data_IF_091882830960
#
_entry.id   IF_091882830960
#
_cell.length_a   1.000
_cell.length_b   1.000
_cell.length_c   1.000
_cell.angle_alpha   90.00
_cell.angle_beta   90.00
_cell.angle_gamma   90.00
#
_symmetry.space_group_name_H-M   'P 1'
#
loop_
_entity.id
_entity.type
_entity.pdbx_description
1 polymer ?
#
# COMPACT_ATOMS: atom_id res chain seq x y z
N UNK A 1 -3.76 6.19 36.50
CA UNK A 1 -2.53 6.12 37.36
C UNK A 1 -1.55 5.48 36.69
N UNK A 2 -0.45 6.24 35.54
CA UNK A 2 0.49 5.44 34.90
C UNK A 2 1.40 5.29 35.60
N UNK A 3 1.67 3.70 35.44
CA UNK A 3 2.91 2.93 35.40
C UNK A 3 3.74 2.97 33.89
N UNK A 4 4.41 4.22 34.23
CA UNK A 4 5.90 4.23 33.61
C UNK A 4 6.81 3.57 34.36
N UNK A 5 6.85 1.92 33.93
CA UNK A 5 7.99 1.15 34.12
C UNK A 5 8.60 0.80 32.39
N UNK A 6 9.32 1.60 31.95
CA UNK A 6 9.78 1.38 31.00
C UNK A 6 10.65 -0.03 30.94
N UNK A 7 10.57 -0.82 31.15
CA UNK A 7 10.80 -2.30 31.32
C UNK A 7 11.35 -2.28 29.70
N UNK A 8 13.04 -2.23 29.45
CA UNK A 8 13.32 -2.73 28.52
C UNK A 8 13.01 -4.51 28.36
N UNK A 9 12.67 -4.77 27.43
CA UNK A 9 12.77 -5.85 27.39
C UNK A 9 13.76 -6.93 26.80
N UNK A 10 13.64 -7.99 26.30
CA UNK A 10 14.69 -8.92 26.34
C UNK A 10 14.79 -8.79 25.05
N UNK A 11 13.89 -8.72 23.81
CA UNK A 11 14.09 -8.02 22.52
C UNK A 11 14.14 -6.56 22.22
N UNK A 12 14.52 -5.78 23.02
CA UNK A 12 14.49 -4.28 23.34
C UNK A 12 16.33 -4.28 22.97
N UNK A 13 16.81 -5.11 23.97
CA UNK A 13 18.07 -5.66 24.20
C UNK A 13 18.56 -6.42 23.14
N UNK A 14 17.96 -7.00 22.29
CA UNK A 14 18.65 -7.56 21.34
C UNK A 14 18.84 -7.19 20.29
N UNK A 15 17.73 -5.91 19.99
CA UNK A 15 18.29 -5.26 18.70
C UNK A 15 18.83 -4.31 19.16
N UNK A 16 18.87 -3.66 20.83
CA UNK A 16 20.48 -2.73 20.74
C UNK A 16 21.64 -3.43 20.51
N UNK A 17 21.59 -5.11 21.01
CA UNK A 17 23.41 -5.67 20.37
C UNK A 17 23.52 -5.50 19.25
N UNK A 18 22.17 -5.67 18.28
CA UNK A 18 22.76 -5.62 16.80
C UNK A 18 23.11 -4.66 16.20
N UNK A 19 22.55 -3.07 16.55
CA UNK A 19 23.04 -2.20 16.38
C UNK A 19 24.14 -1.53 16.82
N UNK A 20 24.78 -2.14 18.21
CA UNK A 20 26.03 -1.95 18.75
C UNK A 20 26.77 -2.50 17.98
N UNK A 21 26.85 -3.68 17.04
CA UNK A 21 27.44 -4.53 16.35
C UNK A 21 27.47 -3.82 14.72
N UNK A 22 26.35 -3.56 14.27
CA UNK A 22 26.49 -2.58 13.27
C UNK A 22 27.33 -1.55 12.91
N UNK A 23 27.20 -0.84 14.12
CA UNK A 23 28.09 0.86 14.30
C UNK A 23 29.58 0.45 14.74
N UNK A 24 29.96 -0.65 15.22
CA UNK A 24 31.31 -1.62 15.87
C UNK A 24 31.83 -2.25 14.47
N UNK A 25 31.05 -2.32 13.84
CA UNK A 25 31.52 -2.87 11.97
C UNK A 25 32.21 -1.75 11.37
N UNK A 26 31.22 -0.80 11.21
CA UNK A 26 31.48 0.49 10.84
C UNK A 26 32.94 1.47 11.33
N UNK A 27 32.82 1.12 12.46
CA UNK A 27 34.06 1.87 13.22
C UNK A 27 35.59 0.71 12.80
N UNK A 28 35.29 -0.26 12.67
CA UNK A 28 36.29 -1.12 11.79
C UNK A 28 36.67 -1.13 10.27
N UNK A 29 35.41 -0.91 9.40
CA UNK A 29 35.43 -0.66 8.45
C UNK A 29 36.65 0.46 8.00
N UNK A 30 35.95 1.70 8.65
CA UNK A 30 37.02 3.06 8.87
C UNK A 30 38.12 3.03 9.54
N UNK A 31 38.41 2.61 10.17
CA UNK A 31 39.95 1.42 10.59
C UNK A 31 40.48 1.13 9.33
N UNK A 32 39.82 -0.09 8.68
CA UNK A 32 40.90 -0.65 7.78
C UNK A 32 41.00 0.09 6.53
N UNK A 33 40.20 1.08 6.03
CA UNK A 33 40.19 2.18 5.23
C UNK A 33 41.05 2.97 5.14
N UNK A 34 41.60 3.24 6.46
CA UNK A 34 42.85 4.02 6.38
C UNK A 34 43.92 3.64 6.87
N UNK A 35 44.02 2.27 6.90
CA UNK A 35 44.93 1.24 6.80
C UNK A 35 45.76 0.94 5.70
N UNK A 36 44.53 0.70 4.91
CA UNK A 36 44.46 0.76 2.99
C UNK A 36 45.01 1.74 2.74
N UNK A 37 44.64 3.35 2.91
CA UNK A 37 45.43 4.12 2.32
C UNK A 37 46.75 4.55 2.66
N UNK A 38 47.02 4.39 3.97
CA UNK A 38 48.74 4.30 4.02
C UNK A 38 48.88 2.80 3.83
N UNK A 39 49.30 2.19 3.60
CA UNK A 39 49.43 0.49 2.52
C UNK A 39 50.36 0.80 1.38
N UNK A 40 49.18 1.79 0.68
CA UNK A 40 49.29 2.15 -0.57
C UNK A 40 50.41 3.90 -0.55
N UNK A 41 49.99 4.12 0.29
CA UNK A 41 51.31 5.20 0.12
C UNK A 41 52.49 4.61 0.75
N UNK A 42 53.06 3.89 1.42
CA UNK A 42 54.08 3.10 1.87
C UNK A 42 54.66 2.61 0.50
N UNK A 43 53.91 1.72 -0.13
CA UNK A 43 53.99 0.78 -1.55
C UNK A 43 54.37 2.16 -2.84
N UNK A 44 53.85 3.27 -2.91
CA UNK A 44 53.91 3.97 -3.75
C UNK A 44 55.63 4.78 -3.39
N UNK A 45 55.81 5.00 -1.92
CA UNK A 45 56.90 5.68 -1.63
C UNK A 45 58.20 4.52 -1.61
N UNK A 46 58.26 3.18 -1.26
CA UNK A 46 59.03 1.84 -1.52
C UNK A 46 59.55 1.65 -2.97
N UNK A 47 58.49 2.26 -3.88
CA UNK A 47 58.54 1.82 -5.31
C UNK A 47 59.87 2.88 -6.04
N UNK A 48 59.22 4.25 -5.42
CA UNK A 48 59.98 5.34 -5.74
C UNK A 48 61.56 4.98 -4.97
N UNK A 49 61.89 4.40 -3.84
CA UNK A 49 63.26 4.04 -3.52
C UNK A 49 64.23 2.64 -4.26
N UNK A 50 63.09 2.15 -5.26
CA UNK A 50 63.69 1.35 -6.10
C UNK A 50 63.17 0.04 -5.31
N UNK A 51 62.97 -0.90 -4.41
CA UNK A 51 62.69 -1.46 -3.38
C UNK A 51 61.67 -2.36 -3.52
N UNK A 52 61.55 -2.92 -4.71
CA UNK A 52 60.33 -4.32 -5.23
C UNK A 52 59.81 -5.22 -4.32
N UNK A 53 60.71 -5.60 -3.30
CA UNK A 53 60.70 -6.62 -2.63
C UNK A 53 59.59 -6.26 -1.05
N UNK A 54 59.79 -4.65 -0.73
CA UNK A 54 58.81 -4.37 0.26
C UNK A 54 57.68 -3.76 -0.44
N UNK A 55 57.79 -3.10 -1.50
CA UNK A 55 56.65 -2.98 -2.10
C UNK A 55 55.88 -4.20 -2.81
N UNK A 56 55.99 -5.00 -2.48
CA UNK A 56 55.50 -6.40 -2.99
C UNK A 56 54.81 -7.01 -1.62
N UNK A 57 55.45 -6.81 -0.56
CA UNK A 57 54.96 -6.95 0.69
C UNK A 57 53.87 -6.11 0.94
N UNK A 58 53.80 -4.72 0.83
CA UNK A 58 53.01 -3.97 1.09
C UNK A 58 51.56 -4.15 0.28
N UNK A 59 51.92 -4.25 -0.88
CA UNK A 59 50.57 -5.12 -1.59
C UNK A 59 49.81 -5.84 -1.36
N UNK A 60 50.83 -6.70 -0.88
CA UNK A 60 49.69 -8.02 -0.01
C UNK A 60 49.25 -8.17 0.49
N UNK A 61 49.77 -7.16 1.53
CA UNK A 61 49.21 -6.43 3.20
C UNK A 61 47.49 -5.91 2.73
N UNK A 62 47.79 -5.28 1.57
CA UNK A 62 47.09 -4.29 1.22
C UNK A 62 45.86 -4.83 0.64
N UNK A 63 45.90 -6.38 0.00
CA UNK A 63 45.30 -7.03 -0.80
C UNK A 63 44.46 -8.14 0.44
N UNK A 64 44.97 -8.11 1.41
CA UNK A 64 44.28 -8.88 2.81
C UNK A 64 43.56 -7.79 3.53
N UNK A 65 43.89 -6.39 3.32
CA UNK A 65 42.71 -6.04 4.11
C UNK A 65 41.77 -5.33 3.42
N UNK A 66 41.64 -5.69 2.20
CA UNK A 66 40.73 -5.69 1.20
C UNK A 66 39.67 -6.47 1.20
N UNK A 67 39.95 -8.14 1.27
CA UNK A 67 39.53 -9.15 1.38
C UNK A 67 38.85 -9.22 2.79
N UNK A 68 39.54 -8.44 3.96
CA UNK A 68 38.36 -8.43 5.01
C UNK A 68 37.54 -6.94 5.23
N UNK A 69 37.59 -6.25 4.25
CA UNK A 69 36.95 -5.49 4.45
C UNK A 69 35.26 -6.21 3.25
N UNK A 70 35.66 -6.47 2.25
CA UNK A 70 35.06 -7.17 1.49
C UNK A 70 34.18 -8.21 2.75
N UNK A 71 34.47 -8.81 2.90
CA UNK A 71 33.87 -9.90 4.16
C UNK A 71 33.29 -8.62 5.32
N UNK A 72 33.52 -7.61 5.71
CA UNK A 72 32.87 -6.87 6.99
C UNK A 72 31.52 -5.92 6.39
N UNK A 73 32.17 -5.81 5.08
CA UNK A 73 30.35 -4.97 4.35
C UNK A 73 29.59 -5.76 3.86
N UNK A 74 29.88 -7.54 3.68
CA UNK A 74 29.01 -8.57 3.51
C UNK A 74 28.68 -8.78 5.05
N UNK A 75 29.01 -9.15 5.75
CA UNK A 75 28.35 -8.50 7.11
C UNK A 75 27.90 -7.82 7.56
N UNK A 76 28.01 -6.45 7.53
CA UNK A 76 27.63 -5.34 7.61
C UNK A 76 25.97 -5.38 6.75
N UNK A 77 25.79 -5.63 5.39
CA UNK A 77 24.77 -5.81 4.88
C UNK A 77 23.84 -7.07 5.25
N UNK A 78 24.29 -7.87 5.96
CA UNK A 78 23.41 -9.48 6.21
C UNK A 78 22.76 -8.51 8.04
N UNK A 79 23.79 -7.84 8.32
CA UNK A 79 22.67 -7.11 9.78
C UNK A 79 21.70 -6.25 9.60
N UNK A 80 21.84 -5.29 8.58
CA UNK A 80 21.20 -4.08 8.21
C UNK A 80 19.84 -4.70 7.79
N UNK A 81 19.76 -5.75 6.77
CA UNK A 81 19.04 -7.00 6.50
C UNK A 81 17.91 -7.31 8.09
N UNK A 82 18.66 -8.27 8.51
CA UNK A 82 18.22 -8.82 9.72
C UNK A 82 17.76 -7.33 10.52
N UNK A 83 18.51 -6.41 11.16
CA UNK A 83 17.58 -5.18 11.60
C UNK A 83 16.19 -5.09 11.01
N UNK A 84 16.52 -4.49 9.83
CA UNK A 84 15.34 -4.35 8.74
C UNK A 84 13.80 -5.60 9.28
N UNK A 85 14.21 -6.85 8.86
CA UNK A 85 13.57 -7.79 9.13
C UNK A 85 12.33 -7.84 10.58
N UNK A 86 13.87 -7.75 11.44
CA UNK A 86 12.95 -7.43 12.95
C UNK A 86 11.78 -5.97 12.79
N UNK A 87 12.56 -5.47 13.03
CA UNK A 87 11.54 -4.28 13.03
C UNK A 87 10.37 -4.28 11.75
N UNK A 88 10.29 -4.68 11.04
CA UNK A 88 9.27 -5.27 10.33
C UNK A 88 8.07 -6.06 11.02
N UNK A 89 9.13 -7.51 11.39
CA UNK A 89 8.25 -8.31 12.49
C UNK A 89 7.87 -7.40 13.99
N UNK A 90 8.06 -6.92 13.92
CA UNK A 90 7.52 -5.96 15.13
C UNK A 90 6.28 -5.38 14.80
N UNK A 91 6.50 -4.75 13.72
CA UNK A 91 5.11 -3.83 13.08
C UNK A 91 3.87 -5.01 12.88
N UNK A 92 4.19 -6.26 12.22
CA UNK A 92 3.30 -7.21 12.48
C UNK A 92 2.94 -7.78 13.17
N UNK A 93 3.25 -8.07 14.46
CA UNK A 93 3.24 -8.42 15.85
C UNK A 93 1.71 -7.42 15.64
N UNK A 94 2.00 -5.85 16.00
CA UNK A 94 1.17 -5.15 16.31
C UNK A 94 0.17 -4.75 15.17
N UNK A 95 0.37 -5.11 14.18
CA UNK A 95 -1.06 -5.25 13.00
C UNK A 95 -1.83 -6.53 13.63
N UNK A 96 -1.08 -7.81 14.00
CA UNK A 96 -2.02 -9.01 14.24
C UNK A 96 -2.43 -8.37 15.82
N UNK A 97 -2.11 -7.73 16.42
CA UNK A 97 -2.62 -7.73 17.76
C UNK A 97 -4.03 -6.40 17.39
N UNK A 98 -4.00 -5.61 16.29
CA UNK A 98 -5.13 -4.85 16.26
C UNK A 98 -6.13 -5.60 15.47
N UNK A 99 -5.90 -6.36 14.40
CA UNK A 99 -6.68 -7.41 13.82
C UNK A 99 -7.41 -8.60 14.99
N UNK A 100 -6.67 -8.96 16.20
CA UNK A 100 -7.64 -9.96 17.25
C UNK A 100 -8.34 -8.87 18.03
N UNK A 101 -7.84 -7.45 18.41
CA UNK A 101 -8.87 -6.76 19.09
C UNK A 101 -10.35 -6.58 17.94
N UNK A 102 -9.88 -6.11 16.60
CA UNK A 102 -10.84 -5.37 15.62
C UNK A 102 -12.02 -6.70 15.69
N UNK A 103 -11.08 -8.06 15.72
CA UNK A 103 -12.21 -9.34 15.36
C UNK A 103 -13.19 -9.61 16.86
N UNK A 104 -12.63 -9.51 17.89
CA UNK A 104 -13.40 -9.36 19.68
C UNK A 104 -14.11 -8.31 19.57
N UNK A 105 -14.30 -7.11 18.97
CA UNK A 105 -14.86 -6.39 19.33
C UNK A 105 -16.10 -6.51 18.06
N UNK A 106 -15.93 -7.17 17.10
CA UNK A 106 -16.91 -7.47 16.21
C UNK A 106 -17.29 -8.50 16.56
N UNK A 107 -17.22 -9.51 17.11
CA UNK A 107 -17.81 -10.52 17.79
C UNK A 107 -18.80 -10.08 18.93
N UNK A 108 -18.42 -8.82 19.86
CA UNK A 108 -19.27 -8.51 20.65
C UNK A 108 -20.29 -7.81 20.23
N UNK A 109 -20.05 -6.92 18.94
CA UNK A 109 -21.24 -6.41 18.19
C UNK A 109 -22.22 -7.56 17.68
N UNK A 110 -21.53 -8.59 17.01
CA UNK A 110 -22.57 -9.36 16.63
C UNK A 110 -23.33 -10.51 17.64
N UNK A 111 -22.68 -10.40 18.86
CA UNK A 111 -23.55 -11.01 19.99
C UNK A 111 -24.55 -10.16 20.37
N UNK A 112 -24.40 -8.90 20.25
CA UNK A 112 -25.32 -7.55 20.70
C UNK A 112 -26.64 -7.65 19.99
N UNK A 113 -26.15 -7.61 18.76
CA UNK A 113 -26.92 -7.40 17.76
C UNK A 113 -28.19 -8.96 17.68
N UNK A 114 -27.63 -9.94 18.16
CA UNK A 114 -28.54 -11.07 18.63
C UNK A 114 -28.10 -12.51 17.98
N UNK A 115 -26.47 -11.99 17.29
CA UNK A 115 -25.87 -13.19 16.34
C UNK A 115 -26.37 -13.67 15.55
N UNK A 116 -26.69 -15.09 15.32
CA UNK A 116 -27.19 -15.76 14.15
C UNK A 116 -29.03 -15.81 14.84
N UNK A 117 -29.47 -16.39 15.98
CA UNK A 117 -31.06 -16.34 16.03
C UNK A 117 -31.41 -15.08 16.12
N UNK A 118 -30.64 -13.88 16.02
CA UNK A 118 -31.48 -12.70 16.04
C UNK A 118 -31.61 -12.34 14.30
N UNK A 119 -30.58 -13.06 14.03
CA UNK A 119 -30.95 -12.43 12.26
C UNK A 119 -31.85 -13.62 11.69
N UNK A 120 -32.12 -14.77 12.51
CA UNK A 120 -33.10 -15.38 12.12
C UNK A 120 -34.06 -15.30 12.85
N UNK A 121 -34.38 -14.78 13.75
CA UNK A 121 -35.54 -14.01 14.03
C UNK A 121 -36.47 -13.07 13.47
N UNK A 122 -35.41 -11.62 13.15
CA UNK A 122 -35.71 -10.73 12.23
C UNK A 122 -36.46 -11.61 10.89
N UNK A 123 -35.67 -12.89 10.22
CA UNK A 123 -36.17 -13.27 9.00
C UNK A 123 -37.48 -14.07 9.17
N UNK A 124 -37.99 -14.63 10.32
CA UNK A 124 -38.77 -15.17 10.71
C UNK A 124 -39.87 -14.34 10.69
N UNK A 125 -39.79 -13.07 11.74
CA UNK A 125 -40.49 -12.65 11.96
C UNK A 125 -41.21 -11.52 10.42
N UNK A 126 -39.76 -11.28 9.41
CA UNK A 126 -40.46 -10.53 8.31
C UNK A 126 -41.48 -11.58 7.49
N UNK A 127 -40.66 -12.60 7.53
CA UNK A 127 -41.43 -13.92 6.44
C UNK A 127 -42.94 -14.04 7.13
N UNK A 128 -43.43 -13.82 8.16
CA UNK A 128 -45.01 -13.77 9.31
C UNK A 128 -45.46 -12.46 8.79
N UNK A 129 -45.10 -11.60 8.86
CA UNK A 129 -45.66 -10.21 8.58
C UNK A 129 -45.80 -10.10 7.33
N UNK A 130 -44.98 -10.61 6.03
CA UNK A 130 -45.45 -10.79 4.52
C UNK A 130 -46.46 -12.08 4.07
N UNK A 131 -46.46 -12.89 5.20
CA UNK A 131 -47.85 -13.62 5.40
C UNK A 131 -48.89 -13.47 5.51
N UNK A 132 -48.91 -12.71 6.56
CA UNK A 132 -50.19 -11.91 7.73
C UNK A 132 -50.54 -10.55 6.02
N UNK A 133 -49.96 -9.93 5.70
CA UNK A 133 -50.14 -8.92 4.67
C UNK A 133 -50.52 -9.58 3.29
N UNK A 134 -50.43 -10.84 2.89
CA UNK A 134 -50.46 -11.45 2.11
C UNK A 134 -52.24 -12.57 2.10
N UNK A 135 -52.50 -12.32 3.50
CA UNK A 135 -53.70 -12.96 3.81
C UNK A 135 -54.66 -11.71 4.11
N UNK A 136 -54.01 -11.19 4.50
CA UNK A 136 -55.38 -9.14 4.50
C UNK A 136 -55.45 -9.43 3.00
N UNK A 137 -54.96 -9.35 2.04
CA UNK A 137 -54.63 -9.07 0.29
C UNK A 137 -55.90 -9.79 -0.04
N UNK A 138 -55.92 -11.27 0.27
CA UNK A 138 -56.48 -12.29 0.16
C UNK A 138 -58.08 -11.77 0.41
N UNK A 139 -58.35 -11.58 1.67
CA UNK A 139 -59.47 -11.27 2.75
C UNK A 139 -60.19 -10.28 1.53
N UNK A 140 -59.20 -8.93 1.57
CA UNK A 140 -59.90 -7.73 0.79
C UNK A 140 -60.10 -8.34 -0.74
N UNK A 141 -59.53 -8.95 -1.30
CA UNK A 141 -59.78 -8.94 -2.46
C UNK A 141 -61.00 -9.76 -3.17
N UNK A 142 -61.14 -10.80 -1.83
CA UNK A 142 -62.67 -11.53 -1.59
C UNK A 142 -63.99 -10.84 -1.39
N UNK A 143 -63.62 -9.36 -0.87
CA UNK A 143 -64.76 -8.22 -0.18
C UNK A 143 -64.97 -7.34 -1.20
N UNK A 144 -64.13 -6.62 -1.42
CA UNK A 144 -64.14 -5.60 -2.58
C UNK A 144 -64.15 -5.68 -4.21
N UNK A 145 -65.34 -5.05 -4.50
CA UNK A 145 -65.74 -5.48 -6.25
C UNK A 145 -64.49 -4.99 -7.18
N UNK A 146 -65.06 -5.46 -8.25
CA UNK A 146 -64.55 -4.81 -9.17
C UNK A 146 -64.40 -3.36 -9.58
N UNK A 147 -65.43 -2.59 -9.50
CA UNK A 147 -65.66 -1.35 -9.52
C UNK A 147 -65.39 -0.55 -7.67
N UNK A 148 -64.93 -0.98 -6.76
CA UNK A 148 -63.90 0.06 -5.77
C UNK A 148 -63.06 -0.66 -6.16
N UNK A 149 -62.81 -1.42 -6.56
CA UNK A 149 -60.79 -1.80 -7.02
C UNK A 149 -60.29 -0.49 -8.04
N UNK A 150 -61.04 -0.35 -9.33
CA UNK A 150 -60.78 0.80 -10.09
C UNK A 150 -60.68 1.92 -9.27
N UNK A 151 -61.96 2.55 -8.15
CA UNK A 151 -62.16 3.41 -7.82
C UNK A 151 -60.41 3.70 -6.78
N UNK A 152 -60.02 2.83 -6.40
CA UNK A 152 -58.95 2.16 -5.40
C UNK A 152 -57.74 3.01 -6.26
N UNK A 153 -57.11 2.29 -7.07
CA UNK A 153 -56.95 2.26 -8.75
C UNK A 153 -56.40 4.22 -8.96
N UNK A 154 -57.47 5.00 -9.16
CA UNK A 154 -57.75 6.10 -9.36
C UNK A 154 -57.10 6.82 -8.24
N UNK A 155 -57.56 6.92 -7.02
CA UNK A 155 -56.98 7.16 -5.91
C UNK A 155 -55.67 7.08 -6.12
N UNK A 156 -54.88 5.92 -5.74
CA UNK A 156 -53.96 5.89 -5.97
C UNK A 156 -53.03 6.82 -7.28
N UNK A 157 -53.72 6.76 -8.65
CA UNK A 157 -53.13 7.33 -9.23
C UNK A 157 -52.79 9.04 -9.23
N UNK A 158 -54.17 9.93 -8.71
CA UNK A 158 -54.08 10.88 -7.28
C UNK A 158 -52.88 11.07 -6.98
N UNK A 159 -53.02 10.01 -5.84
CA UNK A 159 -52.03 10.26 -5.11
C UNK A 159 -50.46 10.35 -5.57
N UNK A 160 -50.29 9.69 -5.96
CA UNK A 160 -48.82 9.28 -7.36
C UNK A 160 -48.97 10.60 -7.94
N UNK A 161 -49.58 11.49 -8.17
CA UNK A 161 -49.47 12.36 -9.36
C UNK A 161 -49.07 13.84 -8.73
N UNK A 162 -49.75 13.67 -7.73
CA UNK A 162 -49.81 14.79 -6.60
C UNK A 162 -48.02 14.84 -5.77
N UNK A 163 -48.08 13.68 -5.72
CA UNK A 163 -46.21 13.43 -5.05
C UNK A 163 -45.41 13.60 -6.05
N UNK A 164 -45.52 13.78 -7.34
CA UNK A 164 -44.94 13.82 -8.39
C UNK A 164 -44.96 15.14 -8.69
N UNK A 165 -46.31 15.94 -8.78
CA UNK A 165 -45.93 17.61 -8.84
C UNK A 165 -45.44 18.03 -7.45
N UNK A 166 -45.35 17.56 -6.17
CA UNK A 166 -44.75 18.24 -5.59
C UNK A 166 -43.28 18.08 -5.41
N UNK A 167 -42.79 17.10 -5.98
CA UNK A 167 -41.38 16.47 -6.23
C UNK A 167 -41.11 17.23 -7.19
N UNK A 168 -42.22 17.76 -8.16
CA UNK A 168 -41.36 18.60 -9.70
C UNK A 168 -41.37 19.91 -9.22
N UNK A 169 -42.30 20.34 -7.98
CA UNK A 169 -42.18 21.89 -7.10
C UNK A 169 -41.23 21.88 -6.15
N UNK A 170 -40.72 21.09 -5.90
CA UNK A 170 -39.32 21.09 -4.85
C UNK A 170 -38.19 20.91 -5.73
N UNK A 171 -38.44 21.40 -7.25
CA UNK A 171 -37.03 22.03 -7.96
C UNK A 171 -37.25 23.23 -8.48
N UNK A 172 -37.47 24.09 -7.44
CA UNK A 172 -37.27 25.49 -7.87
C UNK A 172 -35.84 25.46 -8.52
N UNK A 173 -35.47 26.17 -9.83
CA UNK A 173 -34.07 27.19 -10.27
C UNK A 173 -33.53 26.39 -10.61
N UNK A 174 -33.21 25.68 -12.07
CA UNK A 174 -32.30 25.61 -13.14
C UNK A 174 -32.12 26.98 -13.48
N UNK A 175 -32.22 28.62 -13.52
CA UNK A 175 -32.14 29.27 -13.69
C UNK A 175 -31.05 28.92 -14.67
N UNK A 176 -31.37 28.87 -15.78
CA UNK A 176 -30.42 29.62 -16.99
C UNK A 176 -28.62 30.25 -16.84
N UNK A 177 -27.73 29.77 -17.20
CA UNK A 177 -26.61 29.96 -16.99
C UNK A 177 -26.86 31.55 -17.70
N UNK A 178 -25.69 32.50 -16.43
CA UNK A 178 -25.70 33.96 -17.28
C UNK A 178 -24.23 33.54 -18.36
N UNK A 179 -24.46 33.90 -19.24
CA UNK A 179 -23.22 33.66 -20.07
C UNK A 179 -22.08 34.95 -19.60
N UNK A 180 -21.41 34.23 -19.09
CA UNK A 180 -20.55 35.12 -18.30
C UNK A 180 -19.58 35.81 -19.53
N UNK A 181 -18.81 37.13 -19.23
CA UNK A 181 -18.30 37.76 -20.89
C UNK A 181 -17.36 36.81 -21.01
N UNK A 182 -16.94 37.03 -22.28
CA UNK A 182 -15.70 36.57 -23.54
C UNK A 182 -14.44 37.26 -22.34
N UNK A 183 -13.46 37.06 -21.88
CA UNK A 183 -12.32 37.80 -21.43
C UNK A 183 -11.24 37.09 -22.41
N UNK A 184 -10.57 37.58 -23.26
CA UNK A 184 -9.39 37.38 -23.80
C UNK A 184 -8.43 36.02 -23.61
N UNK A 185 -8.31 34.99 -23.98
CA UNK A 185 -7.45 34.00 -23.65
C UNK A 185 -6.10 35.00 -23.80
N UNK A 186 -5.53 35.06 -22.57
CA UNK A 186 -4.29 35.62 -22.06
C UNK A 186 -2.95 34.74 -21.75
N UNK A 187 -2.82 33.37 -21.62
CA UNK A 187 -1.68 32.59 -21.07
C UNK A 187 -0.46 32.71 -20.38
N UNK A 188 -0.58 33.04 -19.06
CA UNK A 188 0.74 33.50 -18.76
C UNK A 188 2.58 32.88 -19.25
N UNK A 189 2.97 33.91 -19.90
CA UNK A 189 4.11 32.93 -20.22
C UNK A 189 5.33 32.29 -18.86
N UNK A 190 5.61 31.48 -18.94
CA UNK A 190 6.53 30.67 -18.40
C UNK A 190 7.43 30.52 -19.63
N UNK A 191 8.95 31.03 -19.52
CA UNK A 191 9.65 30.81 -20.29
C UNK A 191 10.50 29.31 -20.17
N UNK A 192 10.80 29.36 -21.71
CA UNK A 192 12.13 28.39 -22.14
C UNK A 192 12.64 27.07 -21.54
N UNK A 193 12.33 25.83 -22.30
CA UNK A 193 13.17 25.33 -23.43
C UNK A 193 14.50 24.79 -22.77
N UNK A 194 15.13 23.73 -23.92
CA UNK A 194 14.96 23.29 -24.83
C UNK A 194 15.02 21.49 -24.70
N UNK A 195 15.09 20.91 -25.89
CA UNK A 195 14.54 19.35 -26.40
C UNK A 195 16.37 18.79 -26.34
N UNK A 196 16.43 17.74 -27.26
CA UNK A 196 16.04 17.38 -28.70
C UNK A 196 15.14 16.34 -28.88
N UNK A 197 13.46 16.30 -29.54
CA UNK A 197 13.91 16.43 -31.32
C UNK A 197 14.06 15.00 -32.21
N UNK A 198 12.97 14.51 -32.48
CA UNK A 198 12.52 14.13 -33.58
C UNK A 198 13.18 12.90 -34.55
N UNK A 199 12.67 11.55 -34.72
CA UNK A 199 11.70 12.01 -35.68
C UNK A 199 10.96 10.68 -36.18
N UNK A 200 9.55 10.44 -36.43
CA UNK A 200 9.20 8.89 -37.37
C UNK A 200 9.90 8.72 -38.15
N UNK A 201 10.06 7.21 -38.02
CA UNK A 201 9.86 6.47 -39.79
C UNK A 201 9.80 5.49 -39.92
N UNK A 202 8.37 4.87 -40.37
CA UNK A 202 7.96 3.68 -41.11
C UNK A 202 8.24 2.78 -40.71
N UNK A 203 6.64 1.80 -40.51
CA UNK A 203 6.42 0.09 -41.01
C UNK A 203 7.21 -0.29 -41.81
N UNK A 204 8.21 -1.63 -40.74
CA UNK A 204 7.25 -2.74 -41.91
C UNK A 204 7.67 -3.36 -40.88
N UNK A 205 7.17 -4.74 -40.40
CA UNK A 205 7.01 -6.28 -39.93
C UNK A 205 7.98 -7.31 -40.66
N UNK A 206 8.83 -7.08 -39.62
CA UNK A 206 9.74 -8.17 -40.33
C UNK A 206 9.75 -9.64 -39.03
N UNK A 207 9.52 -10.96 -39.61
CA UNK A 207 9.58 -12.15 -38.73
C UNK A 207 10.81 -12.14 -38.11
N UNK A 208 10.39 -12.92 -37.04
CA UNK A 208 11.75 -13.62 -36.06
C UNK A 208 12.38 -14.81 -37.14
N UNK A 209 13.78 -15.44 -36.95
CA UNK A 209 14.36 -16.26 -36.92
C UNK A 209 14.56 -17.11 -36.32
N UNK A 210 13.93 -18.63 -36.23
CA UNK A 210 14.21 -19.03 -35.35
C UNK A 210 15.84 -19.91 -34.72
N UNK A 211 15.93 -20.51 -33.52
CA UNK A 211 17.21 -20.86 -32.94
C UNK A 211 17.60 -21.71 -34.17
N UNK A 212 18.83 -21.86 -34.48
CA UNK A 212 19.93 -23.09 -34.80
C UNK A 212 20.29 -23.38 -33.62
N UNK A 213 19.54 -24.78 -33.68
CA UNK A 213 20.16 -25.92 -33.49
C UNK A 213 21.45 -26.25 -34.05
N UNK A 214 22.07 -26.17 -33.45
CA UNK A 214 23.72 -27.06 -34.03
C UNK A 214 23.90 -28.35 -32.99
N UNK A 215 24.03 -29.58 -33.57
CA UNK A 215 24.88 -30.62 -33.66
C UNK A 215 24.36 -31.76 -32.75
N UNK A 216 23.89 -32.95 -32.86
CA UNK A 216 24.80 -34.28 -33.20
C UNK A 216 23.85 -35.41 -33.49
N UNK A 217 24.78 -36.65 -34.23
CA UNK A 217 24.56 -37.39 -34.47
C UNK A 217 23.97 -37.79 -36.03
#
# INVERSE_FOLDING_TARGET
MGSSNSRVTAQDKAILDLKLQRDKLHQYQRRITVLTDKETAIAKQMLAQGDKQRALLALRRKKYQESLLAKTDAQLAQLEQLTSNVEFALIQKDVVFGLQQGTRVLKEIHAEMGGIEGVEKLMGENAEALAYQKEIEELLHGRISVQEEEEVEDELAAIASRIAQENAAAEPQRLRAPELPVVPDAEPRAAEEPGPERVDAQSSSIKQPERRQMLAA
#
